data_IF_036900806855
#
_entry.id   IF_036900806855
#
_cell.length_a   1.000
_cell.length_b   1.000
_cell.length_c   1.000
_cell.angle_alpha   90.00
_cell.angle_beta   90.00
_cell.angle_gamma   90.00
#
_symmetry.space_group_name_H-M   'P 1'
#
loop_
_entity.id
_entity.type
_entity.pdbx_description
1 polymer ?
#
# COMPACT_ATOMS: atom_id res chain seq x y z
N UNK A 1 -41.90 30.12 -44.04
CA UNK A 1 -40.77 31.64 -43.76
C UNK A 1 -39.57 30.71 -42.71
N UNK A 2 -38.30 30.39 -42.32
CA UNK A 2 -37.33 30.55 -41.35
C UNK A 2 -36.83 31.56 -40.87
N UNK A 3 -36.54 31.60 -40.04
CA UNK A 3 -36.54 31.43 -38.15
C UNK A 3 -35.79 32.77 -37.12
N UNK A 4 -36.01 32.57 -36.16
CA UNK A 4 -35.42 33.30 -35.24
C UNK A 4 -35.03 32.77 -33.51
N UNK A 5 -33.71 32.16 -33.80
CA UNK A 5 -32.64 32.26 -32.16
C UNK A 5 -31.87 33.63 -32.22
N UNK A 6 -31.62 34.23 -31.50
CA UNK A 6 -30.30 34.08 -31.30
C UNK A 6 -30.34 34.33 -29.22
N UNK A 7 -29.62 34.10 -28.46
CA UNK A 7 -27.68 33.39 -28.50
C UNK A 7 -27.55 32.76 -27.51
N UNK A 8 -26.52 31.91 -27.98
CA UNK A 8 -25.89 30.80 -26.88
C UNK A 8 -25.34 31.32 -25.94
N UNK A 9 -25.59 31.01 -24.62
CA UNK A 9 -24.39 31.23 -23.60
C UNK A 9 -23.87 30.00 -22.91
N UNK A 10 -22.88 29.33 -23.62
CA UNK A 10 -22.02 28.82 -22.68
C UNK A 10 -20.58 29.15 -23.62
N UNK A 11 -19.23 28.53 -23.22
CA UNK A 11 -18.65 28.71 -21.57
C UNK A 11 -17.70 29.71 -20.96
N UNK A 12 -17.50 30.28 -20.36
CA UNK A 12 -16.07 31.10 -20.21
C UNK A 12 -15.20 30.68 -19.62
N UNK A 13 -14.35 29.35 -20.30
CA UNK A 13 -13.39 28.76 -20.41
C UNK A 13 -11.98 29.88 -20.59
N UNK A 14 -11.92 30.76 -19.36
CA UNK A 14 -10.62 31.16 -19.27
C UNK A 14 -9.79 31.07 -17.85
N UNK A 15 -7.99 31.19 -18.17
CA UNK A 15 -7.40 30.02 -18.05
C UNK A 15 -6.26 30.65 -16.71
N UNK A 16 -6.34 29.72 -15.75
CA UNK A 16 -5.56 30.16 -14.14
C UNK A 16 -4.54 30.40 -14.68
N UNK A 17 -3.99 31.02 -15.70
CA UNK A 17 -2.54 32.16 -15.99
C UNK A 17 -1.99 33.41 -15.46
N UNK A 18 -2.44 33.25 -13.89
CA UNK A 18 -1.64 34.93 -13.82
C UNK A 18 -0.07 34.25 -13.00
N UNK A 19 0.68 34.00 -14.21
CA UNK A 19 2.21 33.90 -13.97
C UNK A 19 2.56 34.97 -12.10
N UNK A 20 3.26 34.56 -11.86
CA UNK A 20 4.17 35.28 -11.08
C UNK A 20 5.76 34.71 -11.31
N UNK A 21 6.49 35.43 -12.11
CA UNK A 21 7.57 35.02 -12.60
C UNK A 21 8.63 35.08 -11.15
N UNK A 22 9.61 34.26 -10.75
CA UNK A 22 10.38 34.84 -9.55
C UNK A 22 11.56 34.45 -10.40
N UNK A 23 12.70 35.23 -10.17
CA UNK A 23 13.87 35.79 -11.25
C UNK A 23 15.24 34.84 -10.77
N UNK A 24 15.80 34.80 -11.80
CA UNK A 24 17.34 33.89 -12.00
C UNK A 24 18.17 34.01 -11.23
N UNK A 25 19.10 33.44 -11.01
CA UNK A 25 20.66 33.42 -11.27
C UNK A 25 21.19 33.98 -10.35
N UNK A 26 22.06 34.27 -9.20
CA UNK A 26 23.50 34.44 -9.19
C UNK A 26 24.30 32.88 -8.43
N UNK A 27 25.02 32.84 -8.98
CA UNK A 27 26.01 32.22 -8.74
C UNK A 27 26.55 31.73 -7.32
N UNK A 28 26.71 30.98 -7.05
CA UNK A 28 28.14 30.22 -6.15
C UNK A 28 28.81 29.06 -6.61
N UNK A 29 29.76 28.92 -7.62
CA UNK A 29 30.96 28.21 -7.96
C UNK A 29 31.49 27.57 -6.79
N UNK A 30 31.59 26.30 -5.94
CA UNK A 30 32.61 26.26 -5.36
C UNK A 30 33.84 25.71 -6.24
N UNK A 31 34.72 26.14 -6.22
CA UNK A 31 36.08 26.02 -6.72
C UNK A 31 36.87 24.91 -5.30
N UNK A 32 36.38 24.05 -5.09
CA UNK A 32 37.45 23.02 -4.65
C UNK A 32 37.13 21.63 -4.62
N UNK A 33 37.91 21.16 -6.32
CA UNK A 33 37.63 19.47 -5.83
C UNK A 33 39.23 19.21 -5.66
N UNK A 34 39.45 18.39 -4.62
CA UNK A 34 41.10 17.09 -4.92
C UNK A 34 40.25 15.85 -4.85
N UNK A 35 40.40 15.16 -5.48
CA UNK A 35 41.07 13.48 -5.19
C UNK A 35 40.24 12.19 -4.93
N UNK A 36 40.00 11.88 -5.56
CA UNK A 36 39.37 10.72 -5.88
C UNK A 36 40.77 9.86 -5.22
N UNK A 37 40.76 9.33 -3.63
CA UNK A 37 41.07 8.03 -3.51
C UNK A 37 40.69 6.60 -3.70
N UNK A 38 40.28 6.03 -4.43
CA UNK A 38 40.18 4.76 -4.31
C UNK A 38 41.37 4.05 -3.84
N UNK A 39 40.32 3.78 -1.95
CA UNK A 39 41.54 3.32 -1.70
C UNK A 39 40.84 1.78 -1.86
N UNK A 40 41.87 1.13 -2.80
CA UNK A 40 41.39 -0.59 -2.38
C UNK A 40 42.00 -1.18 -1.26
N UNK A 41 41.05 -1.13 0.00
CA UNK A 41 41.65 -2.14 0.78
C UNK A 41 41.04 -3.28 0.07
N UNK A 42 42.46 -4.01 -0.56
CA UNK A 42 42.20 -5.91 -0.45
C UNK A 42 42.53 -6.10 0.79
N UNK A 43 41.16 -7.18 0.76
CA UNK A 43 41.28 -8.43 1.71
C UNK A 43 41.29 -8.62 3.29
N UNK A 44 40.18 -9.28 3.37
CA UNK A 44 39.92 -9.39 4.45
C UNK A 44 38.09 -10.56 5.06
N UNK A 45 38.39 -11.57 4.34
CA UNK A 45 37.50 -11.97 4.88
C UNK A 45 35.48 -12.08 4.38
N UNK A 46 35.75 -12.76 3.16
CA UNK A 46 34.56 -12.39 2.23
C UNK A 46 33.75 -14.27 2.69
N UNK A 47 33.15 -14.16 3.88
CA UNK A 47 32.32 -15.71 3.84
C UNK A 47 31.38 -15.59 5.13
N UNK A 48 31.05 -14.11 5.83
CA UNK A 48 30.51 -14.11 7.35
C UNK A 48 29.51 -13.33 6.92
N UNK A 49 29.24 -12.64 5.84
CA UNK A 49 28.07 -11.91 5.60
C UNK A 49 26.55 -11.94 4.84
N UNK A 50 27.03 -13.48 4.34
CA UNK A 50 25.62 -13.60 3.73
C UNK A 50 24.80 -14.12 4.61
N UNK A 51 24.58 -15.30 5.82
CA UNK A 51 23.98 -15.19 6.77
C UNK A 51 23.61 -14.12 7.89
N UNK A 52 23.67 -13.20 7.78
CA UNK A 52 23.32 -11.81 8.39
C UNK A 52 22.41 -11.12 7.28
N UNK A 53 22.38 -11.20 6.06
CA UNK A 53 21.68 -10.75 5.22
C UNK A 53 20.33 -11.80 5.18
N UNK A 54 20.69 -13.55 5.20
CA UNK A 54 19.57 -13.75 5.30
C UNK A 54 18.45 -13.53 6.43
N UNK A 55 19.31 -13.41 7.29
CA UNK A 55 18.17 -13.10 8.48
C UNK A 55 17.59 -12.29 8.98
N UNK A 56 18.21 -10.68 8.10
CA UNK A 56 17.40 -9.38 8.13
C UNK A 56 16.40 -9.94 7.13
N UNK A 57 16.72 -10.23 6.21
CA UNK A 57 15.36 -11.06 4.85
C UNK A 57 14.48 -10.99 5.70
N UNK A 58 14.39 -12.59 6.83
CA UNK A 58 13.60 -13.58 6.81
C UNK A 58 12.95 -12.62 7.95
N UNK A 59 13.66 -12.08 9.01
CA UNK A 59 13.17 -11.10 9.66
C UNK A 59 12.42 -9.64 9.22
N UNK A 60 12.23 -9.44 8.06
CA UNK A 60 11.39 -8.27 7.34
C UNK A 60 10.37 -9.24 6.67
N UNK A 61 10.58 -10.06 6.23
CA UNK A 61 9.30 -11.18 5.84
C UNK A 61 8.60 -11.27 6.71
N UNK A 62 8.52 -11.83 8.10
CA UNK A 62 8.05 -12.24 9.35
C UNK A 62 7.39 -10.87 9.60
N UNK A 63 7.88 -9.93 9.55
CA UNK A 63 7.57 -8.64 9.67
C UNK A 63 6.21 -7.74 9.16
N UNK A 64 6.54 -8.51 7.68
CA UNK A 64 5.56 -7.96 6.88
C UNK A 64 4.62 -8.85 7.00
N UNK A 65 4.58 -10.19 6.99
CA UNK A 65 3.15 -10.99 7.23
C UNK A 65 2.62 -10.83 8.61
N UNK A 66 3.32 -10.53 9.81
CA UNK A 66 2.34 -9.84 11.10
C UNK A 66 1.87 -8.34 10.46
N UNK A 67 2.10 -7.51 9.89
CA UNK A 67 1.55 -6.18 9.41
C UNK A 67 0.15 -6.40 8.31
N UNK A 68 0.29 -7.75 7.53
CA UNK A 68 -0.73 -7.74 6.65
C UNK A 68 -1.86 -8.04 7.33
N UNK A 69 -1.23 -9.32 8.42
CA UNK A 69 -2.04 -9.78 9.92
C UNK A 69 -2.96 -8.61 10.53
N UNK A 70 -2.26 -7.81 11.16
CA UNK A 70 -2.28 -6.46 11.40
C UNK A 70 -3.55 -5.61 11.00
N UNK A 71 -3.35 -5.37 9.54
CA UNK A 71 -4.45 -4.49 8.34
C UNK A 71 -5.44 -5.28 8.48
N UNK A 72 -5.40 -6.84 8.09
CA UNK A 72 -6.74 -7.13 8.13
C UNK A 72 -7.87 -7.00 9.40
N UNK A 73 -7.08 -7.45 10.39
CA UNK A 73 -7.76 -7.06 11.76
C UNK A 73 -8.42 -5.85 11.64
N UNK A 74 -7.51 -4.93 11.49
CA UNK A 74 -7.75 -3.03 11.44
C UNK A 74 -9.32 -3.56 10.40
N UNK A 75 -8.74 -3.47 8.78
CA UNK A 75 -10.23 -3.72 7.97
C UNK A 75 -10.92 -4.27 8.54
N UNK A 76 -11.40 -5.28 9.34
CA UNK A 76 -12.42 -5.29 9.57
C UNK A 76 -13.10 -5.01 10.75
N UNK A 77 -12.46 -3.96 11.72
CA UNK A 77 -12.89 -3.27 12.58
C UNK A 77 -13.81 -1.53 11.97
N UNK A 78 -12.91 -1.20 10.85
CA UNK A 78 -13.13 -0.55 10.13
C UNK A 78 -14.69 -0.55 9.15
N UNK A 79 -15.24 -2.00 9.03
CA UNK A 79 -16.38 -2.29 8.12
C UNK A 79 -17.11 -2.61 9.12
N UNK A 80 -16.82 -2.95 10.33
CA UNK A 80 -17.89 -2.93 11.12
C UNK A 80 -18.84 -1.57 11.25
N UNK A 81 -17.71 -0.79 12.14
CA UNK A 81 -17.61 0.70 12.24
C UNK A 81 -18.79 1.60 11.13
N UNK A 82 -18.43 1.32 9.53
CA UNK A 82 -19.02 1.41 8.82
C UNK A 82 -20.45 0.97 8.84
N UNK A 83 -20.58 -0.65 9.49
CA UNK A 83 -22.00 -1.16 9.47
C UNK A 83 -22.87 -0.56 9.96
N UNK A 84 -22.42 0.07 11.44
CA UNK A 84 -22.79 0.53 12.63
C UNK A 84 -23.59 1.79 12.54
N UNK A 85 -22.73 2.36 11.57
CA UNK A 85 -23.04 3.69 11.22
C UNK A 85 -24.71 3.67 10.36
N UNK A 86 -24.29 2.56 9.47
CA UNK A 86 -25.29 2.80 8.54
C UNK A 86 -26.75 2.02 9.29
N UNK A 87 -26.83 1.26 10.38
CA UNK A 87 -27.59 0.63 11.15
C UNK A 87 -28.15 1.97 12.04
N UNK A 88 -27.55 2.65 12.25
CA UNK A 88 -27.94 4.37 13.34
C UNK A 88 -28.68 4.96 12.04
N UNK A 89 -28.36 5.14 10.98
CA UNK A 89 -28.89 6.17 10.25
C UNK A 89 -30.15 5.48 9.67
N UNK A 90 -30.14 4.37 9.54
CA UNK A 90 -31.50 3.42 9.04
C UNK A 90 -32.59 3.62 10.39
N UNK A 91 -32.51 3.32 11.12
CA UNK A 91 -32.72 3.23 12.52
C UNK A 91 -34.19 4.54 12.51
N UNK A 92 -33.90 5.39 11.89
CA UNK A 92 -34.60 6.86 11.73
C UNK A 92 -35.65 6.67 10.55
N UNK A 93 -36.05 5.84 9.57
CA UNK A 93 -36.01 5.35 8.35
C UNK A 93 -37.15 3.88 8.54
N UNK A 94 -37.25 3.23 9.26
CA UNK A 94 -36.69 1.81 9.34
C UNK A 94 -38.59 1.46 9.18
N UNK A 95 -39.62 2.55 8.82
CA UNK A 95 -41.19 2.22 8.90
C UNK A 95 -41.76 0.97 8.19
N UNK A 96 -41.16 1.22 6.45
CA UNK A 96 -41.94 0.74 5.58
C UNK A 96 -40.65 -0.70 4.78
N UNK A 97 -39.07 -0.55 5.13
CA UNK A 97 -38.17 -0.37 4.09
C UNK A 97 -37.49 -2.10 4.95
N UNK A 98 -37.87 -2.97 5.90
CA UNK A 98 -37.28 -3.70 6.69
C UNK A 98 -36.59 -4.87 6.00
N UNK A 99 -37.46 -5.21 5.42
CA UNK A 99 -37.39 -6.42 4.53
C UNK A 99 -36.03 -6.43 3.45
N UNK A 100 -36.25 -4.94 2.59
CA UNK A 100 -35.21 -4.77 1.58
C UNK A 100 -33.64 -4.65 2.35
N UNK A 101 -33.46 -4.24 3.92
CA UNK A 101 -32.98 -3.53 4.46
C UNK A 101 -31.97 -5.33 4.39
N UNK A 102 -32.83 -6.14 5.57
CA UNK A 102 -32.25 -7.58 5.72
C UNK A 102 -31.32 -8.03 4.42
N UNK A 103 -31.97 -8.14 3.29
CA UNK A 103 -31.08 -8.33 2.18
C UNK A 103 -29.84 -8.27 2.04
N UNK A 104 -29.89 -6.31 1.87
CA UNK A 104 -28.92 -5.96 1.69
C UNK A 104 -27.62 -6.23 3.08
N UNK A 105 -28.26 -6.32 4.17
CA UNK A 105 -27.05 -6.33 5.50
C UNK A 105 -26.81 -7.78 5.06
N UNK A 106 -27.57 -8.87 4.71
CA UNK A 106 -26.50 -10.24 4.49
C UNK A 106 -25.55 -9.89 3.71
N UNK A 107 -26.06 -9.62 2.51
CA UNK A 107 -25.55 -9.00 1.32
C UNK A 107 -23.92 -8.55 1.66
N UNK A 108 -24.07 -7.81 2.73
CA UNK A 108 -22.80 -7.01 3.59
C UNK A 108 -22.25 -7.58 4.26
N UNK A 109 -23.00 -8.68 4.95
CA UNK A 109 -22.21 -9.23 5.93
C UNK A 109 -21.27 -10.32 5.18
N UNK A 110 -21.83 -11.28 4.07
CA UNK A 110 -21.03 -12.17 3.36
C UNK A 110 -20.06 -11.41 2.58
N UNK A 111 -20.08 -10.50 2.08
CA UNK A 111 -18.82 -9.53 1.03
C UNK A 111 -17.63 -8.78 2.83
N UNK A 112 -17.95 -8.70 3.67
CA UNK A 112 -16.97 -8.29 4.53
C UNK A 112 -16.51 -9.59 5.13
N UNK A 113 -16.86 -10.46 4.85
CA UNK A 113 -16.28 -12.41 6.39
C UNK A 113 -15.78 -12.82 4.92
N UNK A 114 -16.38 -12.43 3.05
CA UNK A 114 -15.09 -12.88 2.16
C UNK A 114 -13.75 -12.30 2.24
N UNK A 115 -13.94 -11.06 2.04
CA UNK A 115 -12.75 -10.29 2.11
C UNK A 115 -11.79 -10.66 3.35
N UNK A 116 -11.90 -10.60 4.44
CA UNK A 116 -11.27 -10.82 5.73
C UNK A 116 -11.06 -12.63 4.96
N UNK A 117 -11.58 -13.25 4.62
CA UNK A 117 -11.11 -14.77 4.50
C UNK A 117 -9.74 -15.03 3.38
N UNK A 118 -10.23 -14.04 2.67
CA UNK A 118 -9.24 -13.42 1.28
C UNK A 118 -7.86 -13.19 1.71
N UNK A 119 -7.74 -11.84 2.91
CA UNK A 119 -6.58 -11.44 3.96
C UNK A 119 -6.20 -12.63 4.36
N UNK A 120 -6.72 -13.43 5.14
CA UNK A 120 -5.91 -14.57 5.87
C UNK A 120 -4.98 -15.44 4.55
N UNK A 121 -5.98 -15.37 3.87
CA UNK A 121 -5.07 -16.98 2.36
C UNK A 121 -3.76 -16.15 2.52
N UNK A 122 -3.81 -14.93 2.25
CA UNK A 122 -2.97 -14.05 1.11
C UNK A 122 -1.36 -13.79 2.43
N UNK A 123 -1.88 -13.58 4.19
CA UNK A 123 -0.95 -13.45 4.82
C UNK A 123 -0.56 -15.13 4.95
N UNK A 124 -1.38 -15.97 5.00
CA UNK A 124 -0.78 -17.29 5.06
C UNK A 124 -0.02 -17.84 4.08
N UNK A 125 -0.31 -17.47 2.99
CA UNK A 125 0.20 -17.67 1.74
C UNK A 125 2.01 -17.18 1.79
N UNK A 126 2.31 -15.70 2.12
CA UNK A 126 3.39 -15.12 2.22
C UNK A 126 4.14 -15.86 3.39
N UNK A 127 3.46 -16.26 4.41
CA UNK A 127 4.46 -17.19 5.53
C UNK A 127 4.86 -18.34 4.93
N UNK A 128 3.73 -18.75 4.19
CA UNK A 128 4.02 -20.34 3.72
C UNK A 128 5.66 -20.33 2.95
N UNK A 129 5.64 -19.44 1.82
CA UNK A 129 6.67 -19.03 0.92
C UNK A 129 7.68 -18.75 1.58
N UNK A 130 7.51 -17.75 2.66
CA UNK A 130 8.42 -17.51 3.96
C UNK A 130 9.51 -19.05 4.14
N UNK A 131 8.35 -19.58 4.93
CA UNK A 131 9.19 -21.29 5.28
C UNK A 131 9.80 -21.96 4.17
N UNK A 132 9.30 -22.25 3.07
CA UNK A 132 9.82 -22.43 2.14
C UNK A 132 11.14 -22.12 1.55
N UNK A 133 11.18 -20.90 1.60
CA UNK A 133 12.25 -20.01 1.05
C UNK A 133 13.85 -20.42 2.07
N UNK A 134 13.49 -20.57 3.73
CA UNK A 134 14.31 -20.64 5.01
C UNK A 134 14.60 -22.11 4.72
N UNK A 135 13.74 -23.18 4.55
CA UNK A 135 14.05 -24.59 4.64
C UNK A 135 14.77 -25.00 3.53
N UNK A 136 14.63 -24.59 2.36
CA UNK A 136 15.49 -24.78 1.19
C UNK A 136 17.06 -24.15 1.42
N UNK A 137 16.57 -22.37 1.52
CA UNK A 137 18.12 -22.02 1.75
C UNK A 137 19.07 -22.68 3.13
N UNK A 138 18.08 -23.14 3.95
CA UNK A 138 18.94 -23.86 5.53
C UNK A 138 19.98 -25.01 4.13
N UNK A 139 18.75 -25.69 4.12
CA UNK A 139 19.91 -27.18 3.50
C UNK A 139 20.61 -26.41 2.29
N UNK A 140 20.50 -25.64 1.58
CA UNK A 140 21.62 -25.01 1.04
C UNK A 140 22.92 -24.93 1.78
N UNK A 141 22.84 -23.82 2.64
CA UNK A 141 23.43 -22.93 3.36
C UNK A 141 24.55 -24.22 3.94
N UNK A 142 24.23 -25.62 4.09
CA UNK A 142 24.76 -26.93 4.90
C UNK A 142 25.53 -27.20 3.91
N UNK A 143 25.35 -26.57 2.37
CA UNK A 143 26.30 -27.75 1.48
C UNK A 143 27.53 -26.84 1.70
N UNK A 144 27.08 -25.42 1.64
CA UNK A 144 28.04 -24.49 1.05
C UNK A 144 29.22 -24.10 2.75
N UNK A 145 28.84 -24.98 3.75
CA UNK A 145 29.90 -24.85 4.85
C UNK A 145 30.59 -25.99 4.94
N UNK A 146 30.42 -26.83 3.89
CA UNK A 146 31.64 -27.75 3.67
C UNK A 146 32.82 -28.28 2.87
#
# INVERSE_FOLDING_TARGET
MRPRRPASRSPAWLPWRARRARPASRHRRCPFRPSVHIRTHQGALMGANDGDHLKVRYSSLEAAASAITTEANQLRADLDAVQAKIRSALEVWAGDAQEAYDTVQRAWDAKANDLQNRLIVIANEVRNSSDHYSGTDRRAAKFFQQ
#
